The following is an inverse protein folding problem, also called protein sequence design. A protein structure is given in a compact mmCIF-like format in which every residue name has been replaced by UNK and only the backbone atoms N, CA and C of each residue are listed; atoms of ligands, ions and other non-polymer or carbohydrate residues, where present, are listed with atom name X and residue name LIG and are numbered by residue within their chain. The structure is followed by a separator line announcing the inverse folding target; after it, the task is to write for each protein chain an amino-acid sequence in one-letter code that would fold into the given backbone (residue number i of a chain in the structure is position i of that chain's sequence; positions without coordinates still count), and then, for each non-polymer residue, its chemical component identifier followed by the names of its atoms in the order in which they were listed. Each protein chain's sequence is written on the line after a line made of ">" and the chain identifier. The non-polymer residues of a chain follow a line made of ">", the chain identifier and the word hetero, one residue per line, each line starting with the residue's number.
data_IF_544466336391
#
_entry.id   IF_544466336391
#
_cell.length_a   1.000
_cell.length_b   1.000
_cell.length_c   1.000
_cell.angle_alpha   90.00
_cell.angle_beta   90.00
_cell.angle_gamma   90.00
#
_symmetry.space_group_name_H-M   'P 1'
#
loop_
_entity.id
_entity.type
_entity.pdbx_description
1 polymer ?
#
# COMPACT_ATOMS: atom_id res chain seq x y z
N UNK A 1 -34.84 -35.81 -23.87
CA UNK A 1 -34.84 -34.42 -22.66
C UNK A 1 -34.41 -34.83 -21.22
N UNK A 2 -33.25 -34.51 -21.28
CA UNK A 2 -32.07 -35.29 -19.88
C UNK A 2 -32.07 -34.75 -18.75
N UNK A 3 -32.63 -35.25 -17.57
CA UNK A 3 -32.84 -34.46 -16.06
C UNK A 3 -32.11 -34.37 -15.62
N UNK A 4 -31.49 -33.52 -15.62
CA UNK A 4 -29.88 -32.95 -14.95
C UNK A 4 -30.31 -33.31 -13.35
N UNK A 5 -30.27 -34.01 -12.50
CA UNK A 5 -30.17 -34.68 -10.80
C UNK A 5 -29.55 -33.52 -10.30
N UNK A 6 -30.00 -33.26 -9.45
CA UNK A 6 -29.08 -32.31 -8.11
C UNK A 6 -27.64 -32.42 -7.50
N UNK A 7 -27.39 -33.70 -7.72
CA UNK A 7 -26.39 -34.08 -7.85
C UNK A 7 -25.37 -33.88 -9.37
N UNK A 8 -25.88 -33.74 -10.28
CA UNK A 8 -24.49 -33.35 -11.41
C UNK A 8 -24.42 -31.91 -11.50
N UNK A 9 -25.63 -31.32 -10.68
CA UNK A 9 -25.34 -29.83 -10.94
C UNK A 9 -24.32 -29.53 -9.94
N UNK A 10 -23.81 -30.31 -8.52
CA UNK A 10 -23.19 -29.93 -7.66
C UNK A 10 -21.80 -30.35 -7.84
N UNK A 11 -21.94 -31.36 -9.04
CA UNK A 11 -20.29 -32.10 -9.41
C UNK A 11 -19.61 -30.84 -10.18
N UNK A 12 -20.78 -30.06 -10.99
CA UNK A 12 -20.32 -29.13 -12.19
C UNK A 12 -19.85 -27.89 -11.50
N UNK A 13 -20.28 -26.90 -10.24
CA UNK A 13 -20.34 -26.20 -9.61
C UNK A 13 -19.38 -26.42 -8.81
N UNK A 14 -18.63 -27.33 -8.10
CA UNK A 14 -17.63 -27.90 -7.01
C UNK A 14 -15.78 -27.44 -8.12
N UNK A 15 -16.13 -28.06 -9.59
CA UNK A 15 -15.18 -28.09 -10.41
C UNK A 15 -14.61 -26.25 -10.47
N UNK A 16 -15.98 -25.31 -10.73
CA UNK A 16 -15.98 -24.52 -11.28
C UNK A 16 -15.32 -23.34 -10.07
N UNK A 17 -15.49 -23.66 -9.13
CA UNK A 17 -15.13 -23.14 -8.07
C UNK A 17 -14.00 -23.09 -7.12
N UNK A 18 -13.42 -24.61 -7.48
CA UNK A 18 -12.54 -24.87 -7.08
C UNK A 18 -10.82 -24.40 -8.29
N UNK A 19 -11.53 -24.13 -9.44
CA UNK A 19 -10.62 -23.17 -10.62
C UNK A 19 -10.61 -21.78 -9.98
N UNK A 20 -11.92 -20.84 -9.71
CA UNK A 20 -11.80 -19.73 -8.94
C UNK A 20 -11.00 -19.46 -8.18
N UNK A 21 -10.87 -20.12 -7.37
CA UNK A 21 -9.61 -20.37 -6.26
C UNK A 21 -8.32 -20.05 -6.46
N UNK A 22 -8.36 -21.37 -7.53
CA UNK A 22 -6.55 -21.55 -7.76
C UNK A 22 -5.83 -20.42 -8.46
N UNK A 23 -6.39 -19.06 -9.55
CA UNK A 23 -6.39 -18.17 -9.72
C UNK A 23 -6.30 -16.86 -9.31
N UNK A 24 -6.55 -17.30 -7.90
CA UNK A 24 -6.88 -16.03 -6.93
C UNK A 24 -5.05 -15.38 -6.93
N UNK A 25 -5.51 -14.29 -6.95
CA UNK A 25 -3.98 -13.12 -6.81
C UNK A 25 -2.74 -13.48 -6.09
N UNK A 26 -1.97 -14.14 -6.56
CA UNK A 26 -0.46 -14.42 -6.30
C UNK A 26 -0.39 -12.76 -5.49
N UNK A 27 -0.65 -12.65 -4.30
CA UNK A 27 0.13 -11.28 -3.83
C UNK A 27 1.69 -11.97 -3.86
N UNK A 28 2.24 -11.29 -4.82
CA UNK A 28 3.94 -11.16 -5.50
C UNK A 28 4.47 -10.33 -4.45
N UNK A 29 3.86 -10.36 -2.76
CA UNK A 29 4.44 -9.91 -1.75
C UNK A 29 5.90 -10.82 -0.96
N UNK A 30 6.49 -10.13 -0.62
CA UNK A 30 7.65 -10.27 0.12
C UNK A 30 6.36 -11.01 1.41
N UNK A 31 6.81 -12.45 1.59
CA UNK A 31 6.28 -12.99 3.02
C UNK A 31 7.33 -11.99 4.10
N UNK A 32 6.82 -11.24 4.95
CA UNK A 32 7.46 -10.68 6.45
C UNK A 32 7.17 -11.75 7.29
N UNK A 33 8.58 -11.91 8.26
CA UNK A 33 8.66 -12.72 9.16
C UNK A 33 7.99 -11.67 10.41
N UNK A 34 7.59 -12.28 11.69
CA UNK A 34 7.66 -11.51 12.72
C UNK A 34 8.11 -10.71 13.12
N UNK A 35 9.57 -10.44 12.72
CA UNK A 35 10.45 -9.42 13.28
C UNK A 35 10.95 -8.24 11.89
N UNK A 36 10.46 -9.05 11.17
CA UNK A 36 10.83 -8.07 9.75
C UNK A 36 10.72 -6.63 10.04
N UNK A 37 11.89 -6.23 9.46
CA UNK A 37 10.89 -4.21 9.43
C UNK A 37 10.09 -4.03 8.35
N UNK A 38 9.34 -3.45 8.49
CA UNK A 38 7.98 -3.03 7.81
C UNK A 38 7.99 -1.60 6.71
N UNK A 39 8.67 -1.10 6.23
CA UNK A 39 8.92 -0.75 5.43
C UNK A 39 8.12 0.35 4.34
N UNK A 40 7.52 1.97 5.20
CA UNK A 40 6.31 2.73 4.45
C UNK A 40 6.87 3.85 4.04
N UNK A 41 6.06 4.28 2.90
CA UNK A 41 6.18 5.09 1.78
C UNK A 41 4.99 6.10 2.09
N UNK A 42 5.28 7.58 1.93
CA UNK A 42 3.92 8.33 1.85
C UNK A 42 4.07 9.05 0.61
N UNK A 43 2.48 8.95 0.61
CA UNK A 43 2.14 9.32 -0.76
C UNK A 43 1.04 10.71 -0.51
N UNK A 44 0.91 11.94 -0.82
CA UNK A 44 0.81 13.04 -0.76
C UNK A 44 1.56 13.51 0.51
N UNK A 45 2.77 14.55 0.51
CA UNK A 45 2.98 14.77 1.75
C UNK A 45 2.60 16.74 2.08
N UNK A 46 1.74 17.03 2.00
CA UNK A 46 0.89 18.04 2.58
C UNK A 46 0.58 17.88 4.22
N UNK A 47 0.04 18.85 4.45
CA UNK A 47 -0.49 18.93 5.94
C UNK A 47 -1.05 17.61 6.97
N UNK A 48 -1.83 16.71 6.18
CA UNK A 48 -2.28 15.72 6.65
C UNK A 48 -1.35 14.32 6.29
N UNK A 49 -0.37 14.59 5.26
CA UNK A 49 0.36 13.30 5.17
C UNK A 49 1.45 13.71 6.23
N UNK A 50 2.43 15.24 6.35
CA UNK A 50 2.79 15.50 8.00
C UNK A 50 1.88 15.22 9.35
N UNK A 51 1.37 14.91 9.34
CA UNK A 51 0.05 14.72 11.00
C UNK A 51 0.88 13.29 10.50
N UNK A 52 0.20 12.14 9.29
CA UNK A 52 0.37 11.22 9.27
C UNK A 52 2.10 10.47 9.73
N UNK A 53 2.72 10.99 9.36
CA UNK A 53 4.31 10.90 9.90
C UNK A 53 4.55 11.08 11.26
N UNK A 54 3.96 12.03 12.15
CA UNK A 54 4.11 12.02 13.30
C UNK A 54 3.18 10.60 13.92
N UNK A 55 2.25 10.75 13.57
CA UNK A 55 1.31 9.29 14.26
C UNK A 55 2.75 8.14 14.06
N UNK A 56 3.06 8.27 13.14
CA UNK A 56 4.30 7.12 12.69
C UNK A 56 5.28 7.03 14.03
N UNK A 57 5.72 8.58 13.79
CA UNK A 57 7.23 8.73 15.13
C UNK A 57 6.92 8.36 16.48
N UNK A 58 5.28 8.02 16.79
CA UNK A 58 4.81 7.49 18.33
C UNK A 58 5.14 5.94 18.41
N UNK A 59 5.27 5.42 17.24
CA UNK A 59 5.64 3.92 17.49
C UNK A 59 6.30 3.55 16.25
N UNK A 60 7.37 4.06 15.64
CA UNK A 60 8.22 3.35 14.78
C UNK A 60 9.12 1.88 15.29
N UNK A 61 9.61 2.50 16.41
CA UNK A 61 10.84 1.35 16.95
C UNK A 61 10.03 0.38 17.58
N UNK A 62 8.74 0.54 18.44
CA UNK A 62 8.25 -0.41 19.11
C UNK A 62 7.64 -1.31 17.97
N UNK A 63 6.88 -1.03 16.71
CA UNK A 63 6.74 -1.84 15.62
C UNK A 63 7.67 -1.97 14.65
N UNK A 64 9.04 -1.50 14.65
CA UNK A 64 10.01 -2.15 13.37
C UNK A 64 9.79 -1.43 12.34
N UNK A 65 9.09 -0.25 12.34
CA UNK A 65 8.37 0.59 11.44
C UNK A 65 10.03 1.12 10.32
N UNK A 66 9.84 1.39 9.29
CA UNK A 66 10.78 1.98 8.25
C UNK A 66 9.94 3.14 7.13
N UNK A 67 10.52 4.12 7.32
CA UNK A 67 10.28 5.37 6.52
C UNK A 67 11.18 5.28 5.50
N UNK A 68 10.89 5.38 3.98
CA UNK A 68 11.99 4.60 2.75
C UNK A 68 11.42 5.84 1.71
N UNK A 69 10.33 5.84 1.70
CA UNK A 69 9.87 6.89 0.62
C UNK A 69 8.93 7.97 0.68
N UNK A 70 9.44 9.03 0.18
CA UNK A 70 7.66 10.18 0.43
C UNK A 70 8.11 9.95 -1.32
N UNK A 71 6.70 10.14 -1.89
CA UNK A 71 5.61 10.92 -2.87
C UNK A 71 4.83 12.27 -3.30
N UNK A 72 5.08 13.01 -4.21
CA UNK A 72 4.30 14.38 -3.91
C UNK A 72 4.85 15.03 -5.39
N UNK A 73 3.16 15.58 -5.83
CA UNK A 73 4.07 16.22 -7.14
C UNK A 73 4.42 17.63 -6.74
N UNK A 74 4.37 18.22 -5.69
CA UNK A 74 5.02 19.31 -5.43
C UNK A 74 5.97 19.16 -4.80
N UNK A 75 6.81 19.87 -5.20
CA UNK A 75 8.68 19.49 -5.27
C UNK A 75 8.70 20.02 -3.76
N UNK A 76 8.32 21.15 -3.08
CA UNK A 76 8.19 21.83 -1.71
C UNK A 76 7.88 20.91 -0.99
N UNK A 77 6.48 20.57 -0.86
CA UNK A 77 6.14 19.53 -0.27
C UNK A 77 7.12 18.01 0.40
N UNK A 78 7.80 17.54 -0.85
CA UNK A 78 8.28 16.49 -1.23
C UNK A 78 9.66 16.61 -0.19
N UNK A 79 10.92 17.99 -0.59
CA UNK A 79 11.77 17.99 -0.10
C UNK A 79 11.57 18.37 1.46
N UNK A 80 10.15 18.97 1.98
CA UNK A 80 10.14 19.34 3.37
C UNK A 80 9.48 18.04 3.90
N UNK A 81 9.37 16.89 3.13
CA UNK A 81 9.05 15.99 4.13
C UNK A 81 10.03 15.12 4.16
N UNK A 82 10.68 14.88 3.07
CA UNK A 82 12.45 14.41 3.02
C UNK A 82 13.36 14.75 4.08
N UNK A 83 13.22 16.26 4.85
CA UNK A 83 13.83 16.52 5.66
C UNK A 83 13.05 16.74 6.38
N UNK A 84 11.90 16.59 7.27
CA UNK A 84 11.18 15.86 8.41
C UNK A 84 11.07 14.47 8.44
N UNK A 85 10.98 13.71 7.91
CA UNK A 85 11.24 12.66 7.73
C UNK A 85 13.27 11.86 8.16
N UNK A 86 14.08 12.79 8.15
CA UNK A 86 15.24 13.04 8.38
C UNK A 86 15.53 12.85 9.66
N UNK A 87 14.64 14.46 10.43
CA UNK A 87 14.68 14.99 11.63
C UNK A 87 13.56 13.61 12.75
N UNK A 88 12.78 13.03 12.18
CA UNK A 88 12.32 12.29 13.32
C UNK A 88 12.80 10.74 13.09
N UNK A 89 12.79 10.36 11.50
CA UNK A 89 13.45 9.17 11.63
C UNK A 89 15.00 8.38 11.62
N UNK A 90 15.82 9.57 11.40
CA UNK A 90 17.57 9.52 10.84
C UNK A 90 17.17 8.59 9.68
N UNK A 91 16.30 8.99 8.78
CA UNK A 91 16.69 8.05 7.80
C UNK A 91 16.27 9.12 6.48
N UNK A 92 18.08 8.86 5.45
CA UNK A 92 17.19 9.36 4.04
C UNK A 92 16.44 8.64 2.77
N UNK A 93 15.44 9.04 2.73
CA UNK A 93 14.13 8.99 1.97
C UNK A 93 14.40 8.98 0.89
N UNK A 94 14.13 7.92 -0.37
CA UNK A 94 13.63 8.40 -1.55
C UNK A 94 12.53 9.34 -2.14
N UNK A 95 12.77 10.28 -2.88
CA UNK A 95 11.92 11.07 -3.85
C UNK A 95 11.30 10.78 -4.51
N UNK A 96 10.33 11.00 -4.99
CA UNK A 96 9.04 10.75 -6.29
C UNK A 96 8.45 11.65 -6.45
N UNK A 97 8.36 11.89 -7.89
CA UNK A 97 7.54 13.13 -8.19
C UNK A 97 6.05 11.96 -8.67
N UNK A 98 6.16 11.07 -9.10
CA UNK A 98 4.97 10.01 -9.65
C UNK A 98 4.82 8.94 -8.46
N UNK A 99 3.41 8.30 -8.40
CA UNK A 99 3.55 7.37 -7.66
C UNK A 99 3.96 6.20 -8.03
N UNK A 100 3.60 5.80 -9.26
CA UNK A 100 4.06 4.67 -10.14
C UNK A 100 5.81 4.59 -9.76
N UNK A 101 6.77 5.52 -9.94
CA UNK A 101 7.90 5.25 -9.41
C UNK A 101 8.21 4.38 -7.94
N UNK A 102 7.26 5.18 -7.28
CA UNK A 102 7.66 5.15 -5.56
C UNK A 102 6.92 3.46 -5.53
N UNK A 103 5.99 2.58 -5.96
CA UNK A 103 5.21 1.52 -6.59
C UNK A 103 5.85 0.59 -6.96
N UNK A 104 7.09 0.82 -8.25
CA UNK A 104 7.73 0.32 -8.12
C UNK A 104 8.99 -0.28 -7.40
N UNK A 105 9.08 0.37 -6.19
CA UNK A 105 10.14 -0.05 -5.58
C UNK A 105 9.36 -1.51 -4.60
N UNK A 106 10.75 -2.47 -4.75
CA UNK A 106 11.13 -3.86 -4.31
C UNK A 106 11.12 -4.04 -2.55
N UNK A 107 11.35 -2.59 -1.71
CA UNK A 107 11.51 -2.40 -0.80
C UNK A 107 10.80 -1.93 -0.39
N UNK A 108 9.38 -1.68 -0.63
CA UNK A 108 8.72 -0.96 0.13
C UNK A 108 7.10 -1.77 0.49
N UNK A 109 6.79 -2.01 1.57
CA UNK A 109 5.27 -2.90 1.98
C UNK A 109 4.29 -2.11 2.23
N UNK A 110 4.50 -0.93 2.36
CA UNK A 110 3.26 -0.37 2.87
C UNK A 110 3.16 1.63 2.43
N UNK A 111 1.62 1.78 1.90
CA UNK A 111 1.64 2.86 1.73
C UNK A 111 1.07 3.83 2.44
N UNK A 112 1.05 4.76 2.62
CA UNK A 112 -0.41 5.93 3.58
C UNK A 112 -0.74 6.76 3.10
N UNK A 113 -1.47 7.19 2.19
CA UNK A 113 -2.32 8.14 1.03
C UNK A 113 -2.94 8.97 1.95
N UNK A 114 -2.72 10.21 1.64
CA UNK A 114 -2.79 11.62 1.83
C UNK A 114 -3.08 12.51 0.83
N UNK A 115 -3.28 12.39 0.08
CA UNK A 115 -3.21 13.62 -1.31
C UNK A 115 -4.95 14.12 -1.07
N UNK A 116 -5.46 14.44 -2.16
CA UNK A 116 -6.80 15.00 -2.42
C UNK A 116 -7.49 14.16 -2.53
N UNK A 117 -8.85 14.67 -2.01
CA UNK A 117 -9.67 13.53 -1.60
C UNK A 117 -10.46 12.53 -2.98
N UNK A 118 -10.31 13.13 -4.13
CA UNK A 118 -10.89 12.69 -5.36
C UNK A 118 -9.33 11.94 -6.06
N UNK A 119 -8.34 11.22 -5.26
CA UNK A 119 -7.46 10.55 -5.60
C UNK A 119 -7.38 9.73 -5.06
N UNK A 120 -8.08 9.41 -3.63
CA UNK A 120 -7.66 8.49 -3.33
C UNK A 120 -8.48 7.35 -3.75
N UNK A 121 -9.33 6.93 -3.98
CA UNK A 121 -9.84 5.35 -4.67
C UNK A 121 -9.12 5.19 -5.82
N UNK A 122 -8.66 6.19 -6.79
CA UNK A 122 -7.15 5.85 -7.75
C UNK A 122 -6.24 5.53 -6.97
N UNK A 123 -5.58 6.30 -6.16
CA UNK A 123 -4.23 5.77 -5.49
C UNK A 123 -4.11 4.09 -4.48
N UNK A 124 -5.57 4.30 -4.15
CA UNK A 124 -5.36 2.54 -3.44
C UNK A 124 -5.66 1.73 -4.34
N UNK A 125 -6.48 2.00 -5.26
CA UNK A 125 -6.38 0.37 -6.55
C UNK A 125 -5.10 0.72 -7.05
N UNK A 126 -4.04 1.19 -7.11
CA UNK A 126 -3.05 1.28 -8.00
C UNK A 126 -2.05 0.92 -6.87
N UNK A 127 -1.88 1.11 -5.41
CA UNK A 127 -1.20 0.54 -4.13
C UNK A 127 -1.78 -0.92 -3.95
N UNK A 128 -2.61 -1.52 -3.95
CA UNK A 128 -3.42 -2.72 -3.91
C UNK A 128 -2.88 -3.50 -5.07
N UNK A 129 -2.94 -3.02 -6.13
CA UNK A 129 -2.56 -4.05 -7.56
C UNK A 129 -1.23 -4.25 -7.64
N UNK A 130 -0.26 -2.93 -6.91
CA UNK A 130 1.50 -3.33 -7.17
C UNK A 130 2.11 -4.32 -5.85
N UNK A 131 0.91 -4.75 -4.86
CA UNK A 131 1.11 -5.90 -4.47
C UNK A 131 0.99 -5.65 -2.61
N UNK A 132 1.24 -4.04 -2.18
CA UNK A 132 1.41 -3.41 -1.03
C UNK A 132 0.23 -3.07 -0.54
N UNK A 133 0.71 -3.44 0.80
CA UNK A 133 -0.81 -2.60 2.20
C UNK A 133 -0.88 -1.28 1.82
N UNK A 134 -2.07 -0.67 1.90
CA UNK A 134 -2.52 0.45 2.06
C UNK A 134 -2.58 0.88 3.26
N UNK A 135 -2.36 2.25 3.78
CA UNK A 135 -3.65 3.10 4.62
C UNK A 135 -4.14 4.32 3.69
N UNK A 136 -5.45 4.85 3.76
CA UNK A 136 -6.10 5.58 3.28
C UNK A 136 -6.72 6.70 3.82
N UNK A 137 -6.53 7.67 3.36
CA UNK A 137 -7.53 8.76 4.56
C UNK A 137 -8.91 8.76 4.02
N UNK A 138 -9.48 9.34 4.91
CA UNK A 138 -10.79 9.77 4.59
C UNK A 138 -11.26 10.59 3.72
N UNK A 139 -11.79 10.73 2.66
CA UNK A 139 -12.93 10.25 2.07
C UNK A 139 -12.53 8.94 1.29
N UNK A 140 -12.65 7.51 1.47
CA UNK A 140 -12.29 6.90 0.39
C UNK A 140 -12.95 6.77 -0.87
N UNK A 141 -14.39 7.10 -1.10
CA UNK A 141 -14.97 7.54 -2.75
C UNK A 141 -15.93 8.48 -2.17
#
# INVERSE_FOLDING_TARGET
>A
MTVRTRRGFMKATGGALAYATATGARAQGRVLGANDRINIGFLGCGARGAGLRRMVEMSWREKNLGVVAVCDLWTQNREKAAADCKARFGTDVRQFQHSEQMLAMKDLDAVMIATGDHQHALLLRDVVASGKDCYCEKPMA
#
